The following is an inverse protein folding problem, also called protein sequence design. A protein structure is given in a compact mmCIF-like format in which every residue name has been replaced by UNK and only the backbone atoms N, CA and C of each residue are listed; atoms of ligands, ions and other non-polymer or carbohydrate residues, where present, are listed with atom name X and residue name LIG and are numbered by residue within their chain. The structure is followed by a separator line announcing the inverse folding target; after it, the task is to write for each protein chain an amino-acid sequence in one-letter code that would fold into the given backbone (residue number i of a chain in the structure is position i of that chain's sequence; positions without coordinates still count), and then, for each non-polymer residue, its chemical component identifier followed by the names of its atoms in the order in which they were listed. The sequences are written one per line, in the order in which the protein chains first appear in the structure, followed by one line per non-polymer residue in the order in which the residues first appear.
data_IF_101971125520
#
_entry.id   IF_101971125520
#
_cell.length_a   1.000
_cell.length_b   1.000
_cell.length_c   1.000
_cell.angle_alpha   90.00
_cell.angle_beta   90.00
_cell.angle_gamma   90.00
#
_symmetry.space_group_name_H-M   'P 1'
#
loop_
_entity.id
_entity.type
_entity.pdbx_description
1 polymer ?
#
# COMPACT_ATOMS: atom_id res chain seq x y z
N UNK A 1 -14.11 16.24 10.17
CA UNK A 1 -13.90 15.26 10.31
C UNK A 1 -14.04 14.27 8.56
N UNK A 2 -13.23 13.54 8.51
CA UNK A 2 -13.21 12.38 7.23
C UNK A 2 -14.35 11.36 7.15
N UNK A 3 -15.23 11.50 6.32
CA UNK A 3 -16.47 10.58 6.49
C UNK A 3 -15.89 9.12 6.07
N UNK A 4 -16.29 8.06 5.89
CA UNK A 4 -15.80 6.60 5.90
C UNK A 4 -15.35 6.77 4.72
N UNK A 5 -14.32 6.38 4.43
CA UNK A 5 -13.31 5.64 2.96
C UNK A 5 -14.33 4.96 1.72
N UNK A 6 -14.32 5.69 1.35
CA UNK A 6 -14.86 4.63 -0.45
C UNK A 6 -14.49 3.59 -0.69
N UNK A 7 -12.74 3.53 -0.66
CA UNK A 7 -11.82 2.56 -1.05
C UNK A 7 -11.22 2.26 0.58
N UNK A 8 -11.54 0.98 0.56
CA UNK A 8 -11.41 0.45 1.68
C UNK A 8 -10.28 -0.69 1.56
N UNK A 9 -9.39 -0.73 2.41
CA UNK A 9 -8.08 -1.89 2.88
C UNK A 9 -8.50 -3.08 2.98
N UNK A 10 -8.98 -4.30 2.03
CA UNK A 10 -9.79 -5.33 2.77
C UNK A 10 -8.67 -6.59 2.65
N UNK A 11 -7.60 -6.57 2.18
CA UNK A 11 -6.59 -7.67 2.41
C UNK A 11 -5.39 -7.06 2.78
N UNK A 12 -4.62 -7.54 3.64
CA UNK A 12 -2.79 -7.24 2.51
C UNK A 12 -2.05 -8.67 3.14
N UNK A 13 -1.32 -8.60 2.11
CA UNK A 13 -0.36 -10.04 1.61
C UNK A 13 1.07 -9.46 2.23
N UNK A 14 1.89 -10.65 2.26
CA UNK A 14 3.33 -10.40 1.93
C UNK A 14 3.89 -11.77 1.54
N UNK A 15 4.49 -11.43 0.19
CA UNK A 15 4.99 -12.39 -0.30
C UNK A 15 6.56 -12.15 -0.64
N UNK A 16 7.35 -13.71 -0.63
CA UNK A 16 9.08 -13.72 -1.06
C UNK A 16 8.72 -13.56 -2.40
N UNK A 17 9.51 -12.49 -3.26
CA UNK A 17 9.49 -12.46 -4.63
C UNK A 17 11.36 -12.16 -4.91
N UNK A 18 11.42 -12.70 -5.75
CA UNK A 18 12.86 -12.13 -6.34
C UNK A 18 12.65 -10.93 -7.64
N UNK A 19 11.60 -11.18 -8.24
CA UNK A 19 11.85 -9.74 -9.12
C UNK A 19 9.64 -8.86 -8.67
N UNK A 20 9.54 -7.54 -8.87
CA UNK A 20 8.58 -6.97 -8.48
C UNK A 20 6.95 -7.75 -9.23
N UNK A 21 6.47 -8.08 -8.67
CA UNK A 21 5.45 -9.28 -9.28
C UNK A 21 4.04 -7.73 -9.61
N UNK A 22 2.99 -8.48 -10.17
CA UNK A 22 1.62 -7.66 -10.25
C UNK A 22 0.73 -8.71 -10.28
N UNK A 23 -0.77 -8.08 -10.22
CA UNK A 23 -1.84 -9.10 -10.61
C UNK A 23 -2.09 -10.17 -9.65
N UNK A 24 -1.52 -10.00 -8.42
CA UNK A 24 -1.54 -11.21 -7.47
C UNK A 24 -2.80 -11.93 -6.78
N UNK A 25 -3.61 -10.89 -6.80
CA UNK A 25 -4.97 -11.02 -7.09
C UNK A 25 -5.53 -12.03 -7.77
N UNK A 26 -5.07 -12.20 -9.52
CA UNK A 26 -5.54 -13.26 -10.03
C UNK A 26 -4.57 -14.24 -10.47
N UNK A 27 -3.14 -14.46 -9.90
CA UNK A 27 -2.57 -15.29 -9.91
C UNK A 27 -3.25 -17.11 -9.45
N UNK A 28 -2.97 -18.25 -9.93
CA UNK A 28 -3.61 -19.27 -9.47
C UNK A 28 -2.84 -19.64 -8.75
N UNK A 29 -1.82 -19.29 -7.83
CA UNK A 29 -0.99 -19.49 -6.47
C UNK A 29 -0.61 -18.29 -5.46
N UNK A 30 -1.86 -17.64 -5.03
CA UNK A 30 -2.01 -17.10 -4.34
C UNK A 30 -1.83 -17.61 -2.80
N UNK A 31 -1.27 -18.62 -2.52
CA UNK A 31 -0.57 -19.28 -0.99
C UNK A 31 0.44 -18.50 -0.35
N UNK A 32 -0.20 -17.79 0.40
CA UNK A 32 0.87 -17.29 1.91
C UNK A 32 2.37 -18.38 2.59
N UNK A 33 3.07 -17.78 1.66
CA UNK A 33 4.25 -18.41 2.40
C UNK A 33 5.74 -17.52 2.82
N UNK A 34 5.90 -17.69 4.09
CA UNK A 34 7.30 -17.02 4.26
C UNK A 34 8.24 -18.67 5.08
N UNK A 35 9.37 -18.60 4.89
CA UNK A 35 10.57 -17.63 4.97
C UNK A 35 11.72 -17.57 4.19
N UNK A 36 12.61 -16.71 4.77
CA UNK A 36 14.04 -15.88 4.73
C UNK A 36 14.55 -16.45 3.00
N UNK A 37 14.77 -15.00 3.02
CA UNK A 37 15.53 -14.14 1.85
C UNK A 37 15.81 -12.99 1.46
N UNK A 38 16.21 -11.83 0.84
CA UNK A 38 15.51 -10.46 1.35
C UNK A 38 14.83 -9.16 0.64
N UNK A 39 14.41 -10.13 -0.44
CA UNK A 39 12.73 -9.44 -1.22
C UNK A 39 11.71 -9.71 -0.57
N UNK A 40 10.97 -8.94 -0.16
CA UNK A 40 9.48 -9.05 -0.02
C UNK A 40 8.78 -8.06 -0.62
N UNK A 41 7.53 -8.25 -1.13
CA UNK A 41 6.33 -7.30 -1.52
C UNK A 41 5.86 -7.25 -1.10
N UNK A 42 4.94 -6.29 -0.45
CA UNK A 42 3.68 -6.02 0.35
C UNK A 42 2.69 -6.06 -0.79
N UNK A 43 1.85 -6.49 -0.58
CA UNK A 43 0.60 -5.92 -1.56
C UNK A 43 -1.06 -5.63 -0.74
N UNK A 44 -1.11 -4.81 -1.08
CA UNK A 44 -2.44 -3.90 -0.62
C UNK A 44 -3.23 -4.09 -1.73
N UNK A 45 -4.66 -4.57 -0.95
CA UNK A 45 -5.68 -5.01 -1.71
C UNK A 45 -6.88 -4.11 -1.45
N UNK A 46 -7.74 -3.20 -2.23
CA UNK A 46 -8.51 -2.00 -1.86
C UNK A 46 -9.91 -2.67 -2.69
N UNK A 47 -10.68 -2.48 -2.04
CA UNK A 47 -12.11 -2.50 -3.05
C UNK A 47 -12.99 -1.38 -2.54
N UNK A 48 -14.01 -1.09 -3.18
CA UNK A 48 -15.03 0.06 -3.13
C UNK A 48 -16.36 -1.03 -3.19
N UNK A 49 -17.21 -0.83 -2.06
CA UNK A 49 -18.74 -1.09 -2.22
C UNK A 49 -19.47 -0.38 -3.00
N UNK A 50 -19.11 0.51 -3.73
CA UNK A 50 -20.20 1.49 -4.75
C UNK A 50 -18.59 2.49 -5.57
N UNK A 51 -19.31 2.01 -6.93
CA UNK A 51 -18.48 2.88 -8.03
C UNK A 51 -17.94 4.21 -7.66
N UNK A 52 -16.66 4.19 -7.91
CA UNK A 52 -15.70 5.67 -7.35
C UNK A 52 -16.35 6.53 -8.69
N UNK A 53 -16.80 7.87 -7.36
CA UNK A 53 -17.37 9.06 -8.00
C UNK A 53 -16.41 9.75 -9.36
N UNK A 54 -17.08 9.56 -10.23
CA UNK A 54 -16.57 10.56 -11.53
C UNK A 54 -15.84 12.12 -11.06
N UNK A 55 -15.21 12.67 -11.75
CA UNK A 55 -13.93 13.52 -11.38
C UNK A 55 -13.47 13.65 -10.20
N UNK A 56 -13.44 12.37 -9.63
CA UNK A 56 -12.96 12.37 -8.05
C UNK A 56 -11.22 12.35 -7.86
N UNK A 57 -10.87 12.57 -6.91
CA UNK A 57 -9.51 12.65 -6.67
C UNK A 57 -9.28 11.07 -6.81
N UNK A 58 -10.15 10.31 -6.14
CA UNK A 58 -9.69 9.15 -6.14
C UNK A 58 -9.70 8.25 -7.35
N UNK A 59 -11.00 8.77 -8.45
CA UNK A 59 -11.18 8.13 -9.52
C UNK A 59 -9.58 8.50 -9.93
N UNK A 60 -9.56 9.86 -10.66
CA UNK A 60 -8.32 10.19 -10.96
C UNK A 60 -6.83 9.13 -10.57
N UNK A 61 -6.53 9.46 -9.30
CA UNK A 61 -5.74 8.53 -8.67
C UNK A 61 -5.67 7.28 -8.96
N UNK A 62 -6.73 6.35 -9.21
CA UNK A 62 -7.55 4.76 -9.59
C UNK A 62 -7.17 4.37 -11.46
N UNK A 63 -7.48 5.52 -11.64
CA UNK A 63 -7.37 5.43 -13.16
C UNK A 63 -6.20 6.24 -13.65
N UNK A 64 -5.70 6.84 -13.25
CA UNK A 64 -4.36 7.46 -13.41
C UNK A 64 -3.24 7.05 -13.92
N UNK A 65 -2.12 7.93 -14.02
CA UNK A 65 -0.48 7.41 -14.53
C UNK A 65 0.10 6.70 -12.87
N UNK A 66 1.03 5.77 -13.40
CA UNK A 66 2.15 5.59 -11.88
C UNK A 66 3.12 6.99 -11.68
N UNK A 67 3.10 7.95 -12.36
CA UNK A 67 3.42 9.12 -11.96
C UNK A 67 2.90 10.04 -11.12
N UNK A 68 1.48 10.19 -11.65
CA UNK A 68 0.50 10.67 -10.85
C UNK A 68 -0.03 9.85 -9.20
N UNK A 69 0.21 8.77 -9.35
CA UNK A 69 0.04 7.77 -7.82
C UNK A 69 1.43 7.99 -7.70
N UNK A 70 2.79 7.83 -8.00
CA UNK A 70 3.70 7.99 -7.07
C UNK A 70 4.03 9.28 -6.48
N UNK A 71 3.27 10.25 -7.16
CA UNK A 71 3.15 12.01 -6.39
C UNK A 71 2.42 12.28 -5.52
N UNK A 72 1.24 11.23 -5.04
CA UNK A 72 0.12 10.94 -3.96
C UNK A 72 0.34 9.91 -3.44
N UNK A 73 0.63 9.15 -3.45
CA UNK A 73 0.31 7.69 -2.86
C UNK A 73 1.08 7.97 -1.57
N UNK A 74 0.84 8.19 -0.11
CA UNK A 74 1.06 8.49 1.24
C UNK A 74 0.93 7.32 2.31
N UNK A 75 2.31 7.02 2.48
CA UNK A 75 2.12 5.89 3.67
C UNK A 75 2.20 6.63 4.78
N UNK A 76 1.55 7.09 5.88
CA UNK A 76 1.23 7.68 7.17
C UNK A 76 1.92 7.00 8.26
N UNK A 77 2.61 6.56 8.74
CA UNK A 77 2.66 6.02 9.95
C UNK A 77 1.43 6.46 11.24
N UNK A 78 1.18 4.85 11.71
CA UNK A 78 0.25 5.17 12.81
C UNK A 78 0.22 4.58 14.22
N UNK A 79 0.66 4.28 14.83
CA UNK A 79 1.15 3.09 16.36
C UNK A 79 0.35 3.55 17.11
N UNK A 80 -1.05 3.23 17.05
CA UNK A 80 -1.75 3.13 18.51
C UNK A 80 -1.60 2.23 19.68
N UNK A 81 -0.86 1.23 19.56
CA UNK A 81 -0.54 0.70 20.91
C UNK A 81 1.14 -0.01 20.42
N UNK A 82 1.81 -0.33 20.86
CA UNK A 82 3.25 -0.31 20.92
C UNK A 82 4.35 0.31 21.40
N UNK A 83 5.19 -0.55 21.99
CA UNK A 83 6.66 -0.12 22.69
C UNK A 83 6.92 1.68 22.34
N UNK A 84 7.02 2.65 23.28
CA UNK A 84 7.18 3.59 23.01
C UNK A 84 8.83 4.02 22.44
N UNK A 85 9.51 3.41 22.31
CA UNK A 85 10.42 3.59 21.68
C UNK A 85 10.17 3.41 19.99
N UNK A 86 9.59 2.34 19.71
CA UNK A 86 9.24 2.26 18.61
C UNK A 86 8.56 3.57 17.76
N UNK A 87 7.31 4.07 18.78
CA UNK A 87 6.82 5.13 18.28
C UNK A 87 8.03 6.47 18.11
N UNK A 88 8.31 6.09 18.81
CA UNK A 88 9.82 7.84 18.67
C UNK A 88 10.29 7.39 17.50
N UNK A 89 10.98 6.42 17.34
CA UNK A 89 12.01 6.21 15.85
C UNK A 89 11.10 6.44 14.88
N UNK A 90 9.72 5.96 14.90
CA UNK A 90 9.24 5.99 13.03
C UNK A 90 8.40 7.19 13.23
N UNK A 91 8.12 8.14 14.42
CA UNK A 91 7.51 9.50 14.18
C UNK A 91 6.24 9.56 13.04
N UNK A 92 5.76 10.54 12.80
CA UNK A 92 4.57 10.76 12.48
C UNK A 92 4.19 11.62 11.02
N UNK A 93 5.35 11.37 10.14
CA UNK A 93 5.70 11.94 9.36
C UNK A 93 4.96 11.24 7.86
N UNK A 94 4.72 11.74 7.21
CA UNK A 94 4.13 11.55 6.09
C UNK A 94 5.35 10.91 5.12
N UNK A 95 5.33 9.46 4.46
CA UNK A 95 6.55 9.36 3.21
C UNK A 95 5.27 9.16 1.68
N UNK A 96 5.72 9.70 1.28
CA UNK A 96 5.90 9.39 -0.83
C UNK A 96 5.84 8.12 -0.81
N UNK A 97 5.12 6.70 -0.87
CA UNK A 97 5.90 5.75 -0.90
C UNK A 97 5.80 5.28 -2.64
N UNK A 98 5.22 5.66 -3.03
CA UNK A 98 5.65 5.65 -4.83
C UNK A 98 6.98 6.58 -5.34
N UNK A 99 7.54 7.22 -4.46
CA UNK A 99 9.15 8.23 -4.41
C UNK A 99 9.84 7.00 -4.20
N UNK A 100 9.36 6.29 -2.29
CA UNK A 100 10.89 5.95 -2.14
C UNK A 100 10.92 4.66 -2.59
N UNK A 101 10.16 3.97 -2.45
CA UNK A 101 10.02 2.41 -3.42
C UNK A 101 9.28 2.45 -4.39
N UNK A 102 9.33 1.19 -5.07
CA UNK A 102 8.80 0.36 -6.61
C UNK A 102 7.78 0.32 -6.08
N UNK A 103 6.37 0.97 -6.72
CA UNK A 103 4.99 0.51 -6.59
C UNK A 103 4.46 -0.15 -7.86
N UNK A 104 3.88 -0.84 -8.31
CA UNK A 104 3.09 -1.72 -9.36
C UNK A 104 1.64 -1.06 -8.82
N UNK A 105 0.67 -0.88 -9.51
CA UNK A 105 -0.64 -0.74 -9.42
C UNK A 105 -1.42 -1.52 -10.15
N UNK A 106 -2.33 -1.62 -10.21
CA UNK A 106 -3.39 -2.95 -10.54
C UNK A 106 -4.92 -2.22 -10.49
N UNK A 107 -5.75 -1.68 -11.74
CA UNK A 107 -6.69 -1.54 -11.38
C UNK A 107 -7.99 -1.91 -11.95
N UNK A 108 -9.12 -2.71 -11.78
CA UNK A 108 -10.22 -3.29 -12.00
C UNK A 108 -11.41 -2.62 -11.12
N UNK A 109 -12.66 -2.62 -12.02
CA UNK A 109 -14.19 -2.15 -11.54
C UNK A 109 -13.71 -1.67 -10.13
N UNK A 110 -14.06 -2.19 -9.32
CA UNK A 110 -14.29 -1.54 -8.06
C UNK A 110 -12.93 -1.92 -6.95
N UNK A 111 -11.71 -2.51 -8.04
CA UNK A 111 -10.92 -3.29 -7.13
C UNK A 111 -9.74 -2.41 -7.37
N UNK A 112 -8.44 -2.49 -6.16
CA UNK A 112 -6.93 -1.78 -6.88
C UNK A 112 -6.63 -2.84 -5.84
N UNK A 113 -5.28 -2.84 -6.66
CA UNK A 113 -4.14 -3.43 -6.24
C UNK A 113 -2.55 -2.33 -6.55
N UNK A 114 -2.24 -3.19 -4.86
CA UNK A 114 -0.99 -1.81 -4.97
C UNK A 114 0.15 -2.67 -4.57
N UNK A 115 0.99 -3.30 -5.37
CA UNK A 115 2.39 -4.25 -5.11
C UNK A 115 3.13 -2.99 -4.66
N UNK A 116 3.79 -2.99 -3.49
CA UNK A 116 4.98 -2.43 -2.60
C UNK A 116 5.88 -3.36 -2.48
N UNK A 117 7.31 -3.04 -3.76
CA UNK A 117 8.40 -3.88 -3.63
C UNK A 117 9.41 -3.27 -2.40
N UNK A 118 9.29 -4.02 -1.10
CA UNK A 118 10.49 -4.02 -0.51
C UNK A 118 11.87 -5.07 -0.08
N UNK A 119 12.87 -4.31 -0.73
CA UNK A 119 14.41 -4.79 -0.18
C UNK A 119 14.47 -4.30 1.51
N UNK A 120 14.20 -5.48 2.39
CA UNK A 120 14.45 -5.40 3.51
C UNK A 120 16.00 -5.94 3.79
N UNK A 121 16.78 -5.15 4.15
CA UNK A 121 18.36 -5.28 4.61
C UNK A 121 18.10 -5.61 5.51
N UNK A 122 17.57 -5.45 6.80
CA UNK A 122 17.48 -6.52 7.89
C UNK A 122 16.13 -6.49 8.40
N UNK A 123 15.59 -8.10 8.86
CA UNK A 123 13.91 -8.30 9.40
C UNK A 123 13.72 -7.34 10.75
N UNK A 124 12.79 -6.59 10.30
CA UNK A 124 12.14 -5.75 10.93
C UNK A 124 11.23 -7.12 11.78
N UNK A 125 11.08 -7.66 12.97
CA UNK A 125 9.65 -8.02 13.39
C UNK A 125 8.51 -7.45 13.89
N UNK A 126 7.99 -6.37 13.33
CA UNK A 126 7.32 -5.56 14.37
C UNK A 126 5.96 -5.23 13.35
N UNK A 127 4.59 -5.47 14.32
CA UNK A 127 3.38 -5.27 13.66
C UNK A 127 3.17 -3.62 13.11
N UNK A 128 3.50 -3.24 12.27
CA UNK A 128 2.96 -1.80 12.21
C UNK A 128 1.40 -1.66 11.27
N UNK A 129 0.57 -0.75 12.29
CA UNK A 129 -0.51 -0.32 11.22
C UNK A 129 -0.47 0.95 10.20
N UNK A 130 -0.25 0.45 9.09
CA UNK A 130 0.09 1.39 8.25
C UNK A 130 -1.67 2.31 8.25
N UNK A 131 -1.59 3.21 8.10
CA UNK A 131 -2.25 4.40 7.51
C UNK A 131 -2.57 4.60 6.49
N UNK A 132 -3.02 4.61 5.17
CA UNK A 132 -2.51 5.19 3.99
C UNK A 132 -3.97 6.11 3.31
N UNK A 133 -3.09 7.13 2.39
CA UNK A 133 -3.57 8.79 2.38
C UNK A 133 -3.31 8.93 0.91
N UNK A 134 -3.94 9.21 -0.19
CA UNK A 134 -3.70 9.50 -1.28
C UNK A 134 -4.46 11.27 -0.90
N UNK A 135 -3.21 11.63 -1.06
CA UNK A 135 -3.17 13.31 -1.42
C UNK A 135 -3.76 14.42 -2.23
N UNK A 136 -4.04 15.56 -1.62
CA UNK A 136 -3.92 16.61 -3.11
C UNK A 136 -2.52 16.63 -4.04
N UNK A 137 -2.03 16.83 -4.79
CA UNK A 137 -0.93 17.03 -5.14
C UNK A 137 -0.37 18.61 -3.77
N UNK A 138 1.35 18.35 -4.12
CA UNK A 138 1.42 19.68 -3.46
C UNK A 138 1.50 21.01 -4.69
#
# INVERSE_FOLDING_TARGET
MGGNPLLKLIVVDWFKVDKATDKIALHPKSLAQIPAKPNYSLVLYYAAERPVRKDSLLEKFADGTDQFRDARFKLIPSIVEGYWMVKRAVGIKACLLGKAVTCKYFRQDNFLEVCIYIKILHPLSFPFYLRIEISKPA
#
